data_IF_431204506393
#
_entry.id   IF_431204506393
#
_cell.length_a   1.000
_cell.length_b   1.000
_cell.length_c   1.000
_cell.angle_alpha   90.00
_cell.angle_beta   90.00
_cell.angle_gamma   90.00
#
_symmetry.space_group_name_H-M   'P 1'
#
loop_
_entity.id
_entity.type
_entity.pdbx_description
1 polymer ?
#
# COMPACT_ATOMS: atom_id res chain seq x y z
N UNK A 1 0.71 7.06 -15.33
CA UNK A 1 2.04 5.91 -16.02
C UNK A 1 2.12 4.45 -15.37
N UNK A 2 1.55 3.66 -16.24
CA UNK A 2 1.78 2.29 -16.29
C UNK A 2 3.73 2.14 -15.94
N UNK A 3 4.16 1.40 -14.37
CA UNK A 3 5.09 1.22 -14.88
C UNK A 3 5.29 -0.18 -14.86
N UNK A 4 6.53 -0.36 -15.73
CA UNK A 4 6.93 -1.96 -15.91
C UNK A 4 7.34 -2.32 -14.48
N UNK A 5 6.82 -2.87 -13.75
CA UNK A 5 7.21 -3.13 -12.46
C UNK A 5 7.94 -4.50 -12.50
N UNK A 6 8.13 -5.20 -13.62
CA UNK A 6 8.88 -6.63 -13.86
C UNK A 6 10.46 -5.66 -14.18
N UNK A 7 10.71 -4.33 -14.61
CA UNK A 7 12.20 -3.79 -14.79
C UNK A 7 12.78 -3.23 -14.13
N UNK A 8 12.27 -3.02 -13.00
CA UNK A 8 12.24 -2.06 -11.42
C UNK A 8 13.69 -2.23 -10.99
N UNK A 9 14.68 -1.49 -10.64
CA UNK A 9 15.67 -1.28 -9.68
C UNK A 9 15.24 -1.40 -8.39
N UNK A 10 16.00 -1.48 -7.71
CA UNK A 10 15.74 -1.82 -5.78
C UNK A 10 15.54 -0.26 -5.71
N UNK A 11 16.51 0.40 -6.85
CA UNK A 11 16.19 2.27 -6.08
C UNK A 11 15.35 2.85 -6.55
N UNK A 12 15.12 2.28 -7.74
CA UNK A 12 13.57 2.61 -8.03
C UNK A 12 12.21 2.60 -7.41
N UNK A 13 12.58 1.22 -6.60
CA UNK A 13 10.97 0.70 -5.39
C UNK A 13 11.65 1.68 -4.32
N UNK A 14 12.51 1.68 -3.97
CA UNK A 14 12.54 2.47 -2.74
C UNK A 14 12.37 3.95 -2.76
N UNK A 15 12.80 4.88 -3.88
CA UNK A 15 12.55 5.92 -3.77
C UNK A 15 11.25 6.09 -4.28
N UNK A 16 10.14 5.15 -4.86
CA UNK A 16 8.59 5.09 -4.42
C UNK A 16 8.13 4.95 -3.27
N UNK A 17 8.98 3.94 -2.63
CA UNK A 17 8.28 3.87 -1.26
C UNK A 17 8.41 4.90 -0.02
N UNK A 18 9.64 5.87 -0.26
CA UNK A 18 9.83 6.98 0.24
C UNK A 18 9.01 7.74 -0.36
N UNK A 19 8.07 7.80 -1.09
CA UNK A 19 7.62 8.88 -2.09
C UNK A 19 6.15 8.68 -1.70
N UNK A 20 5.89 7.37 -1.27
CA UNK A 20 4.79 6.97 -0.72
C UNK A 20 4.58 7.49 0.89
N UNK A 21 5.41 7.23 2.07
CA UNK A 21 5.88 6.99 3.39
C UNK A 21 5.88 8.64 3.00
N UNK A 22 6.25 9.38 2.45
CA UNK A 22 5.88 10.85 2.48
C UNK A 22 4.82 11.85 2.11
N UNK A 23 4.08 11.50 1.57
CA UNK A 23 2.81 11.98 0.80
C UNK A 23 1.46 10.91 1.41
N UNK A 24 1.44 9.87 1.43
CA UNK A 24 0.38 8.92 2.18
C UNK A 24 0.55 7.93 2.77
N UNK A 25 1.32 8.29 4.12
CA UNK A 25 1.74 7.57 5.45
C UNK A 25 0.41 6.42 5.80
N UNK A 26 -0.38 6.59 5.72
CA UNK A 26 -1.24 4.90 5.94
C UNK A 26 -0.92 4.02 4.42
N UNK A 27 -1.15 4.45 3.44
CA UNK A 27 -1.34 3.66 2.62
C UNK A 27 0.37 2.83 2.78
N UNK A 28 1.66 3.70 2.87
CA UNK A 28 2.72 3.32 3.04
C UNK A 28 2.50 2.19 4.38
N UNK A 29 2.19 2.47 5.55
CA UNK A 29 1.83 1.73 6.60
C UNK A 29 0.83 0.01 6.32
N UNK A 30 -0.42 0.27 5.54
CA UNK A 30 -0.94 -1.13 5.19
C UNK A 30 0.07 -1.80 4.25
N UNK A 31 0.79 -1.32 3.42
CA UNK A 31 1.86 -2.05 2.52
C UNK A 31 2.94 -2.58 3.51
N UNK A 32 3.56 -1.94 4.32
CA UNK A 32 4.35 -2.52 5.34
C UNK A 32 3.58 -3.60 6.57
N UNK A 33 2.56 -3.10 6.25
CA UNK A 33 1.83 -4.45 8.11
C UNK A 33 1.42 -5.73 6.73
N UNK A 34 1.16 -5.43 5.36
CA UNK A 34 0.90 -6.72 4.98
C UNK A 34 2.18 -7.58 4.31
N UNK A 35 3.60 -6.77 4.06
CA UNK A 35 4.48 -7.67 4.02
C UNK A 35 4.94 -8.00 5.13
N UNK A 36 4.74 -7.68 6.31
CA UNK A 36 4.86 -7.93 7.52
C UNK A 36 3.90 -9.08 8.22
N UNK A 37 3.14 -9.51 7.43
CA UNK A 37 1.84 -10.66 7.74
C UNK A 37 1.03 -10.09 8.75
N UNK A 38 0.76 -9.24 8.92
CA UNK A 38 -0.16 -8.14 9.87
C UNK A 38 -1.97 -8.24 9.30
N UNK A 39 -1.85 -7.79 8.43
CA UNK A 39 -2.65 -8.07 7.18
C UNK A 39 -2.60 -9.09 6.11
N UNK A 40 -3.67 -9.78 6.15
CA UNK A 40 -4.32 -10.80 5.29
C UNK A 40 -4.03 -10.37 4.01
N UNK A 41 -4.12 -11.83 3.42
CA UNK A 41 -4.34 -11.73 1.71
C UNK A 41 -6.01 -11.57 1.54
N UNK A 42 -6.63 -12.25 2.32
CA UNK A 42 -7.71 -11.60 2.45
C UNK A 42 -8.58 -10.75 2.39
N UNK A 43 -8.01 -9.66 3.53
CA UNK A 43 -7.99 -8.58 3.60
C UNK A 43 -7.64 -7.25 2.41
N UNK A 44 -6.62 -7.99 1.97
CA UNK A 44 -6.07 -7.26 0.69
C UNK A 44 -6.73 -8.04 -0.54
N UNK A 45 -7.33 -8.40 -0.73
CA UNK A 45 -8.61 -9.08 -1.80
C UNK A 45 -9.74 -8.34 -1.56
N UNK A 46 -10.17 -8.32 -0.31
CA UNK A 46 -11.24 -7.02 0.02
C UNK A 46 -11.09 -6.21 -0.19
N UNK A 47 -10.26 -5.48 0.07
CA UNK A 47 -9.49 -4.29 -0.40
C UNK A 47 -9.92 -3.87 -2.19
N UNK A 48 -9.31 -4.57 -2.95
CA UNK A 48 -9.03 -4.44 -4.15
C UNK A 48 -10.66 -4.18 -4.67
N UNK A 49 -11.19 -5.16 -3.78
CA UNK A 49 -12.33 -5.64 -4.75
C UNK A 49 -13.62 -4.10 -4.00
N UNK A 50 -13.24 -3.45 -3.19
CA UNK A 50 -14.03 -2.15 -2.77
C UNK A 50 -13.92 -0.92 -4.35
N UNK A 51 -15.08 -0.59 -3.75
CA UNK A 51 -15.30 0.89 -4.89
C UNK A 51 -14.00 1.86 -4.54
N UNK A 52 -13.77 2.90 -5.26
CA UNK A 52 -12.35 3.86 -5.21
C UNK A 52 -12.58 4.60 -4.37
N UNK A 53 -13.93 5.14 -4.02
CA UNK A 53 -13.96 6.09 -2.75
C UNK A 53 -14.40 5.03 -1.45
N UNK A 54 -14.67 4.05 -1.30
CA UNK A 54 -14.44 2.83 -0.23
C UNK A 54 -12.88 2.73 0.00
N UNK A 55 -12.22 2.25 -0.82
CA UNK A 55 -10.93 2.26 -0.67
C UNK A 55 -9.98 3.18 -0.34
N UNK A 56 -10.06 4.53 -0.84
CA UNK A 56 -9.69 5.71 -0.11
C UNK A 56 -10.14 6.07 1.11
N UNK A 57 -11.62 5.62 1.61
CA UNK A 57 -11.74 6.06 3.34
C UNK A 57 -11.38 5.34 4.29
N UNK A 58 -11.01 3.71 3.57
CA UNK A 58 -10.43 2.58 4.04
C UNK A 58 -8.95 3.29 4.20
N UNK A 59 -8.37 3.47 3.40
CA UNK A 59 -6.59 4.31 3.72
C UNK A 59 -6.70 5.26 4.82
N UNK A 60 -7.38 6.49 4.11
CA UNK A 60 -7.44 7.37 5.43
C UNK A 60 -7.90 7.53 7.06
N UNK A 61 -8.59 5.94 7.34
CA UNK A 61 -8.73 5.59 8.72
C UNK A 61 -7.96 4.42 8.88
N UNK A 62 -6.87 4.15 8.18
CA UNK A 62 -6.02 2.88 8.65
C UNK A 62 -4.98 3.59 9.44
N UNK A 63 -4.76 2.46 10.35
CA UNK A 63 -3.60 2.44 11.42
C UNK A 63 -2.83 0.96 11.52
N UNK A 64 -1.91 1.67 12.00
CA UNK A 64 -0.88 0.58 12.58
C UNK A 64 -1.09 -0.61 12.90
N UNK A 65 -0.92 -1.88 12.81
CA UNK A 65 -1.10 -2.98 13.09
C UNK A 65 -0.34 -4.11 14.11
N UNK A 66 -0.46 -3.99 15.28
CA UNK A 66 0.20 -4.77 16.08
C UNK A 66 1.11 -5.96 16.24
#
# INVERSE_FOLDING_TARGET
>A
MTLDLDNMTQAEFDKRMAKIKAENPNLFQFIADFVDRKVSTEEVDDFLKMGRSDQVDYIKSYQARS
#
